data_IF_644158612500
#
_entry.id   IF_644158612500
#
_cell.length_a   1.000
_cell.length_b   1.000
_cell.length_c   1.000
_cell.angle_alpha   90.00
_cell.angle_beta   90.00
_cell.angle_gamma   90.00
#
_symmetry.space_group_name_H-M   'P 1'
#
loop_
_entity.id
_entity.type
_entity.pdbx_description
1 polymer ?
#
# COMPACT_ATOMS: atom_id res chain seq x y z
N UNK A 1 6.26 -11.99 -27.87
CA UNK A 1 6.97 -11.54 -26.80
C UNK A 1 7.57 -12.66 -26.56
N UNK A 2 8.78 -13.62 -26.14
CA UNK A 2 9.38 -14.21 -25.19
C UNK A 2 8.26 -14.72 -23.86
N UNK A 3 7.95 -15.61 -23.24
CA UNK A 3 6.47 -15.93 -22.60
C UNK A 3 7.16 -14.92 -21.40
N UNK A 4 5.78 -14.11 -20.81
CA UNK A 4 6.19 -13.51 -19.32
C UNK A 4 6.12 -14.39 -18.58
N UNK A 5 6.73 -13.98 -17.56
CA UNK A 5 6.76 -15.05 -16.36
C UNK A 5 6.18 -14.91 -14.91
N UNK A 6 6.59 -13.31 -14.94
CA UNK A 6 6.78 -12.88 -13.51
C UNK A 6 5.73 -10.90 -13.70
N UNK A 7 4.90 -10.85 -12.97
CA UNK A 7 4.36 -9.55 -12.91
C UNK A 7 4.12 -8.79 -11.57
N UNK A 8 5.10 -8.22 -10.71
CA UNK A 8 5.23 -7.67 -9.75
C UNK A 8 4.08 -5.72 -9.53
N UNK A 9 3.56 -5.34 -9.35
CA UNK A 9 2.30 -4.39 -9.06
C UNK A 9 2.28 -3.44 -7.71
N UNK A 10 2.41 -2.12 -7.44
CA UNK A 10 2.27 -1.44 -6.57
C UNK A 10 0.84 -0.92 -6.72
N UNK A 11 0.19 -0.54 -5.88
CA UNK A 11 -1.45 0.18 -6.10
C UNK A 11 -1.43 0.77 -5.19
N UNK A 12 -1.03 1.91 -5.01
CA UNK A 12 -1.10 3.33 -4.21
C UNK A 12 -3.00 3.56 -4.11
N UNK A 13 -2.94 4.27 -3.15
CA UNK A 13 -4.61 5.46 -3.06
C UNK A 13 -5.76 4.74 -3.31
N UNK A 14 -6.82 5.26 -3.94
CA UNK A 14 -8.35 4.82 -4.16
C UNK A 14 -8.06 4.25 -5.67
N UNK A 15 -8.67 3.02 -5.66
CA UNK A 15 -8.58 2.41 -6.91
C UNK A 15 -10.17 2.56 -7.56
N UNK A 16 -10.45 3.02 -8.70
CA UNK A 16 -11.74 2.60 -9.34
C UNK A 16 -11.88 2.01 -9.61
N UNK A 17 -13.50 1.62 -9.61
CA UNK A 17 -14.09 0.33 -9.50
C UNK A 17 -14.31 0.23 -11.31
N UNK A 18 -14.33 0.91 -12.16
CA UNK A 18 -14.03 0.66 -13.57
C UNK A 18 -12.54 0.62 -13.71
N UNK A 19 -11.47 1.20 -13.00
CA UNK A 19 -9.93 0.91 -13.09
C UNK A 19 -9.82 -0.37 -13.12
N UNK A 20 -10.34 -1.17 -11.92
CA UNK A 20 -10.26 -2.90 -11.43
C UNK A 20 -11.04 -3.51 -12.47
N UNK A 21 -11.67 -3.30 -12.97
CA UNK A 21 -12.96 -4.10 -14.05
C UNK A 21 -12.18 -4.17 -15.39
N UNK A 22 -11.52 -2.94 -15.74
CA UNK A 22 -11.10 -3.15 -17.23
C UNK A 22 -9.80 -3.55 -17.18
N UNK A 23 -9.14 -3.88 -15.87
CA UNK A 23 -7.35 -4.55 -15.98
C UNK A 23 -7.83 -6.03 -15.41
N UNK A 24 -8.87 -6.65 -14.76
CA UNK A 24 -9.65 -7.86 -14.60
C UNK A 24 -9.39 -9.07 -15.40
N UNK A 25 -9.87 -9.04 -17.13
CA UNK A 25 -9.59 -9.50 -17.95
C UNK A 25 -8.14 -10.20 -17.94
N UNK A 26 -7.21 -8.60 -18.15
CA UNK A 26 -5.54 -8.94 -18.59
C UNK A 26 -4.90 -9.99 -17.40
N UNK A 27 -5.60 -9.87 -16.37
CA UNK A 27 -5.15 -10.41 -14.69
C UNK A 27 -5.22 -11.58 -14.90
N UNK A 28 -6.91 -11.72 -14.99
CA UNK A 28 -7.29 -13.36 -15.90
C UNK A 28 -6.61 -14.08 -16.69
N UNK A 29 -6.06 -13.74 -17.80
CA UNK A 29 -5.23 -14.05 -18.66
C UNK A 29 -3.98 -14.23 -18.14
N UNK A 30 -3.15 -13.32 -18.36
CA UNK A 30 -2.05 -13.61 -17.34
C UNK A 30 -1.69 -14.72 -16.03
N UNK A 31 -2.77 -14.94 -15.76
CA UNK A 31 -2.75 -16.03 -13.99
C UNK A 31 -2.88 -17.18 -15.01
N UNK A 32 -3.65 -17.61 -15.49
CA UNK A 32 -4.24 -18.18 -16.80
C UNK A 32 -2.93 -19.16 -17.35
N UNK A 33 -1.74 -18.40 -18.03
CA UNK A 33 -0.67 -18.09 -18.59
C UNK A 33 0.18 -19.03 -17.49
N UNK A 34 -0.16 -18.90 -16.41
CA UNK A 34 0.78 -19.10 -15.48
C UNK A 34 2.37 -17.99 -14.74
N UNK A 35 1.10 -16.93 -15.32
CA UNK A 35 2.13 -15.66 -14.76
C UNK A 35 2.43 -15.74 -13.18
N UNK A 36 3.42 -16.12 -12.58
CA UNK A 36 3.80 -15.07 -10.92
C UNK A 36 3.01 -13.52 -10.91
N UNK A 37 2.17 -13.43 -10.10
CA UNK A 37 1.77 -12.32 -10.19
C UNK A 37 1.71 -11.42 -8.81
N UNK A 38 2.58 -11.08 -7.82
CA UNK A 38 2.56 -10.43 -7.00
C UNK A 38 2.49 -9.01 -6.74
N UNK A 39 1.50 -8.56 -6.14
CA UNK A 39 0.48 -7.38 -5.74
C UNK A 39 0.24 -6.33 -4.47
N UNK A 40 0.75 -5.75 -4.14
CA UNK A 40 0.55 -5.01 -3.05
C UNK A 40 0.07 -3.53 -2.98
N UNK A 41 -1.26 -3.71 -2.06
CA UNK A 41 -1.79 -2.50 -1.84
C UNK A 41 -1.96 -2.18 -0.65
N UNK A 42 -2.29 -0.55 -0.43
CA UNK A 42 -2.32 -0.09 1.11
C UNK A 42 -3.36 -1.10 1.79
N UNK A 43 -2.94 -1.26 3.47
CA UNK A 43 -4.23 -1.35 4.37
C UNK A 43 -5.46 -0.85 4.05
N UNK A 44 -5.72 0.24 3.83
CA UNK A 44 -6.73 0.90 3.75
C UNK A 44 -7.44 0.08 2.59
N UNK A 45 -6.88 -0.39 1.65
CA UNK A 45 -7.73 -1.59 0.51
C UNK A 45 -8.60 -2.27 1.11
N UNK A 46 -8.46 -3.09 2.47
CA UNK A 46 -9.32 -3.98 3.35
C UNK A 46 -10.57 -3.21 3.54
N UNK A 47 -10.86 -1.78 3.49
CA UNK A 47 -11.89 -1.20 3.85
C UNK A 47 -12.66 -0.59 2.76
N UNK A 48 -12.06 -0.42 1.61
CA UNK A 48 -12.91 -0.31 0.64
C UNK A 48 -12.95 -1.49 -0.24
N UNK A 49 -14.54 -1.94 -0.12
CA UNK A 49 -15.11 -2.78 -0.73
C UNK A 49 -14.89 -3.45 -2.16
N UNK A 50 -14.64 -2.63 -3.41
CA UNK A 50 -14.40 -2.99 -4.76
C UNK A 50 -12.98 -3.63 -4.80
N UNK A 51 -11.81 -2.97 -4.04
CA UNK A 51 -10.48 -3.14 -4.01
C UNK A 51 -10.44 -4.60 -2.99
N UNK A 52 -11.06 -4.43 -1.82
CA UNK A 52 -11.34 -5.75 -1.02
C UNK A 52 -11.81 -7.53 -1.79
N UNK A 53 -12.90 -6.66 -2.58
CA UNK A 53 -13.13 -7.72 -3.41
C UNK A 53 -12.22 -8.22 -4.72
N UNK A 54 -11.34 -7.23 -5.58
CA UNK A 54 -10.49 -7.32 -6.30
C UNK A 54 -9.81 -8.33 -5.76
N UNK A 55 -9.10 -7.77 -4.90
CA UNK A 55 -8.01 -8.06 -4.09
C UNK A 55 -7.89 -9.49 -3.61
N UNK A 56 -9.17 -10.26 -3.11
CA UNK A 56 -9.88 -11.38 -2.80
C UNK A 56 -9.69 -12.12 -4.02
N UNK A 57 -10.22 -11.57 -5.27
CA UNK A 57 -10.36 -12.44 -6.06
C UNK A 57 -8.87 -12.87 -6.71
N UNK A 58 -8.22 -12.01 -6.59
CA UNK A 58 -6.68 -12.15 -7.76
C UNK A 58 -5.96 -13.32 -7.01
N UNK A 59 -5.94 -12.77 -5.28
CA UNK A 59 -6.11 -14.20 -4.62
C UNK A 59 -6.27 -15.39 -4.83
N UNK A 60 -8.17 -15.71 -5.44
CA UNK A 60 -8.38 -17.16 -5.68
C UNK A 60 -7.91 -17.74 -7.21
N UNK A 61 -7.18 -16.77 -7.99
CA UNK A 61 -6.79 -16.71 -9.08
C UNK A 61 -5.66 -17.86 -9.27
N UNK A 62 -4.76 -17.01 -8.17
CA UNK A 62 -3.30 -17.62 -7.69
C UNK A 62 -2.39 -16.76 -7.41
N UNK A 63 -2.92 -15.52 -8.07
CA UNK A 63 -2.20 -14.36 -7.31
C UNK A 63 -1.26 -14.11 -5.87
N UNK A 64 -0.47 -13.38 -5.51
CA UNK A 64 -0.05 -13.07 -4.61
C UNK A 64 -0.33 -11.37 -3.85
N UNK A 65 -1.14 -11.49 -3.25
CA UNK A 65 -1.30 -9.88 -2.61
C UNK A 65 -0.91 -9.63 -1.15
N UNK A 66 -0.74 -8.48 -0.93
CA UNK A 66 -0.14 -8.35 0.39
C UNK A 66 -0.34 -6.51 0.56
N UNK A 67 -0.50 -6.84 1.80
CA UNK A 67 -0.86 -5.16 2.25
C UNK A 67 -0.29 -4.53 3.25
N UNK A 68 0.22 -2.83 3.19
CA UNK A 68 0.76 -2.48 4.37
C UNK A 68 0.72 -1.16 4.42
N UNK A 69 0.94 -0.25 5.86
CA UNK A 69 0.67 1.19 5.82
C UNK A 69 0.83 2.37 4.77
N UNK A 70 1.97 2.29 4.23
CA UNK A 70 2.79 2.80 3.06
C UNK A 70 2.92 1.73 2.33
N UNK A 71 2.88 2.04 0.69
CA UNK A 71 3.28 1.07 -0.77
C UNK A 71 4.37 2.51 -1.43
N UNK A 72 5.30 1.85 -2.24
CA UNK A 72 5.70 2.58 -3.45
C UNK A 72 4.47 3.49 -4.27
N UNK A 73 5.09 4.17 -4.76
CA UNK A 73 4.67 4.61 -6.02
C UNK A 73 3.83 3.41 -7.02
N UNK A 74 2.36 3.81 -7.56
CA UNK A 74 2.35 3.14 -8.43
C UNK A 74 3.10 2.32 -9.26
N UNK A 75 3.12 1.58 -9.58
CA UNK A 75 4.28 0.52 -10.42
C UNK A 75 3.67 -0.85 -11.13
N UNK A 76 4.01 -0.97 -12.30
CA UNK A 76 4.38 -2.59 -12.62
C UNK A 76 5.67 -2.72 -13.01
N UNK A 77 6.24 -4.49 -12.83
CA UNK A 77 7.58 -4.60 -13.45
C UNK A 77 6.95 -5.84 -14.23
N UNK A 78 7.99 -6.01 -15.28
CA UNK A 78 7.39 -7.25 -15.75
C UNK A 78 8.68 -7.96 -15.71
N UNK A 79 8.82 -9.31 -15.62
CA UNK A 79 9.81 -10.52 -15.42
C UNK A 79 11.48 -9.90 -15.04
N UNK A 80 11.41 -8.23 -14.12
CA UNK A 80 12.15 -7.72 -13.52
C UNK A 80 13.02 -7.19 -14.41
N UNK A 81 12.64 -6.96 -16.01
CA UNK A 81 13.46 -6.22 -17.10
C UNK A 81 12.89 -5.18 -17.34
N UNK A 82 11.45 -5.14 -17.10
CA UNK A 82 10.87 -3.95 -17.78
C UNK A 82 10.10 -3.62 -16.76
N UNK A 83 9.77 -1.71 -17.14
CA UNK A 83 8.26 -1.45 -15.91
C UNK A 83 8.12 -0.49 -16.51
N UNK A 84 6.49 -0.04 -15.70
CA UNK A 84 5.35 0.73 -16.15
C UNK A 84 5.60 1.46 -15.14
N UNK A 85 5.53 2.98 -14.81
CA UNK A 85 5.10 3.91 -13.92
C UNK A 85 4.35 5.14 -14.55
N UNK A 86 3.61 5.38 -13.79
CA UNK A 86 2.77 7.08 -14.27
C UNK A 86 3.97 7.87 -14.53
N UNK A 87 3.17 8.89 -15.39
CA UNK A 87 4.28 10.54 -16.17
C UNK A 87 3.39 10.87 -15.01
N UNK A 88 2.27 10.92 -14.24
CA UNK A 88 1.71 12.04 -13.09
C UNK A 88 1.37 10.62 -12.53
N UNK A 89 1.80 10.44 -10.96
CA UNK A 89 1.25 9.94 -10.26
C UNK A 89 -0.12 10.06 -9.59
N UNK A 90 -0.48 11.39 -9.80
CA UNK A 90 -1.27 12.36 -9.46
C UNK A 90 -2.61 11.97 -10.70
N UNK A 91 -2.06 11.66 -11.45
CA UNK A 91 -3.20 11.47 -12.86
C UNK A 91 -2.94 10.88 -14.03
N UNK A 92 -3.29 9.35 -13.63
CA UNK A 92 -2.94 8.02 -14.69
C UNK A 92 -3.49 8.58 -16.04
N UNK A 93 -4.40 8.99 -16.16
CA UNK A 93 -4.52 9.46 -17.48
C UNK A 93 -3.48 10.16 -18.62
N UNK A 94 -2.90 10.46 -17.77
CA UNK A 94 -1.63 10.88 -18.67
C UNK A 94 -0.54 10.08 -19.33
N UNK A 95 -0.75 8.50 -18.84
CA UNK A 95 -0.34 7.86 -19.41
C UNK A 95 0.83 7.10 -18.33
N UNK A 96 1.85 6.64 -18.99
CA UNK A 96 3.22 5.67 -18.20
C UNK A 96 4.45 5.75 -19.09
N UNK A 97 5.36 6.06 -18.12
CA UNK A 97 6.94 5.67 -18.68
C UNK A 97 7.18 4.14 -18.70
N UNK A 98 7.71 3.75 -19.73
CA UNK A 98 8.04 2.17 -20.35
C UNK A 98 9.59 2.96 -19.93
N UNK A 99 9.77 1.59 -18.99
CA UNK A 99 11.70 1.61 -18.29
C UNK A 99 12.14 0.78 -18.62
N UNK A 100 13.36 0.58 -18.93
CA UNK A 100 14.39 -0.53 -19.22
C UNK A 100 15.66 -0.40 -18.51
N UNK A 101 15.69 0.78 -18.60
CA UNK A 101 17.40 1.35 -18.12
C UNK A 101 17.26 0.86 -16.72
N UNK A 102 19.04 -0.07 -16.86
CA UNK A 102 18.80 -0.70 -15.38
C UNK A 102 18.87 -0.69 -14.52
N UNK A 103 19.76 0.56 -14.37
CA UNK A 103 20.22 1.49 -12.87
C UNK A 103 18.74 1.77 -12.47
N UNK A 104 17.73 2.49 -13.02
CA UNK A 104 16.27 2.79 -12.54
C UNK A 104 15.46 1.60 -12.63
N UNK A 105 15.42 0.33 -12.84
CA UNK A 105 14.93 -0.67 -12.84
C UNK A 105 15.35 -1.68 -11.72
N UNK A 106 16.56 -1.51 -11.29
CA UNK A 106 17.13 -1.52 -9.94
C UNK A 106 16.57 -0.65 -8.94
N UNK A 107 16.78 0.35 -9.00
CA UNK A 107 16.05 1.12 -8.32
C UNK A 107 14.47 0.66 -7.72
N UNK A 108 13.48 0.64 -8.98
CA UNK A 108 12.41 -0.04 -8.83
C UNK A 108 12.01 -1.41 -7.87
N UNK A 109 13.01 -2.12 -8.36
CA UNK A 109 12.64 -3.56 -7.93
C UNK A 109 13.14 -3.52 -6.28
N UNK A 110 13.91 -2.46 -6.01
CA UNK A 110 14.79 -2.78 -4.41
C UNK A 110 13.55 -2.45 -3.97
N UNK A 111 12.66 -1.04 -4.49
CA UNK A 111 11.73 -0.51 -3.42
C UNK A 111 10.82 -1.00 -3.77
N UNK A 112 10.19 -1.96 -4.54
CA UNK A 112 9.05 -2.94 -4.33
C UNK A 112 9.40 -4.13 -3.40
N UNK A 113 10.79 -4.44 -3.38
CA UNK A 113 11.11 -5.47 -2.64
C UNK A 113 11.25 -5.23 -1.06
N UNK A 114 11.43 -4.33 -0.81
CA UNK A 114 11.52 -3.78 0.65
C UNK A 114 9.95 -3.66 1.27
N UNK A 115 9.28 -3.20 0.38
CA UNK A 115 7.90 -3.03 1.07
C UNK A 115 7.37 -4.79 1.13
N UNK A 116 7.53 -4.99 0.04
CA UNK A 116 6.97 -6.27 -0.48
C UNK A 116 7.33 -7.69 1.19
N UNK A 117 8.62 -7.14 1.29
CA UNK A 117 9.23 -7.85 2.51
C UNK A 117 8.51 -7.27 4.37
N UNK A 118 8.31 -6.66 4.23
CA UNK A 118 7.62 -5.73 5.02
C UNK A 118 5.98 -5.59 5.04
N UNK A 119 5.55 -6.46 4.16
CA UNK A 119 3.71 -5.95 4.02
C UNK A 119 3.65 -7.20 3.87
N UNK A 120 2.30 -7.50 4.91
CA UNK A 120 1.09 -8.78 5.47
C UNK A 120 0.34 -9.31 4.55
N UNK A 121 0.53 -10.39 4.27
CA UNK A 121 -0.47 -11.22 3.36
C UNK A 121 -1.74 -10.93 3.17
N UNK A 122 -2.66 -10.89 2.00
CA UNK A 122 -3.76 -10.82 2.51
C UNK A 122 -4.97 -11.32 2.35
N UNK A 123 -5.89 -11.26 3.83
CA UNK A 123 -6.18 -12.50 4.38
C UNK A 123 -5.59 -13.32 6.38
N UNK A 124 -4.09 -12.73 6.67
CA UNK A 124 -3.34 -13.43 7.25
C UNK A 124 -4.06 -12.18 8.10
N UNK A 125 -4.25 -13.05 9.23
CA UNK A 125 -4.17 -11.48 10.60
C UNK A 125 -3.67 -10.70 10.67
N UNK A 126 -3.68 -9.52 11.40
CA UNK A 126 -2.51 -8.25 11.10
C UNK A 126 -1.81 -8.56 12.71
N UNK A 127 -0.81 -8.88 12.79
CA UNK A 127 -0.07 -8.62 13.87
C UNK A 127 -0.15 -7.71 14.52
N UNK A 128 -1.18 -6.84 15.19
CA UNK A 128 -0.48 -5.90 16.19
C UNK A 128 0.78 -6.42 16.91
N UNK A 129 1.45 -5.14 16.92
CA UNK A 129 2.73 -5.72 17.81
C UNK A 129 2.13 -5.18 19.34
N UNK A 130 2.81 -6.46 19.97
CA UNK A 130 2.40 -7.15 21.18
C UNK A 130 2.85 -5.89 22.30
N UNK A 131 3.56 -5.41 22.04
CA UNK A 131 4.31 -4.03 23.00
C UNK A 131 3.94 -2.95 22.63
N UNK A 132 3.35 -2.59 22.13
CA UNK A 132 2.38 -1.27 22.01
C UNK A 132 0.89 -1.42 21.84
N UNK A 133 0.06 -2.15 21.01
CA UNK A 133 -1.19 -2.29 21.23
C UNK A 133 -1.35 -1.81 19.55
N UNK A 134 -0.69 -1.05 18.84
CA UNK A 134 -0.76 -0.31 17.66
C UNK A 134 -0.38 -1.55 16.85
N UNK A 135 -1.46 -0.76 15.69
CA UNK A 135 -1.71 -1.39 14.26
C UNK A 135 -0.71 -0.96 13.46
N UNK A 136 -0.13 -1.58 12.46
CA UNK A 136 0.95 -0.57 11.14
C UNK A 136 0.03 0.52 11.01
N UNK A 137 -0.98 0.62 10.55
CA UNK A 137 -1.65 2.00 9.84
C UNK A 137 -0.94 3.32 11.27
N UNK A 138 -1.61 2.51 12.49
CA UNK A 138 -1.50 3.84 13.40
C UNK A 138 -0.32 3.84 14.12
N UNK A 139 0.90 3.27 14.14
CA UNK A 139 2.20 2.94 14.09
C UNK A 139 2.74 3.97 12.85
N UNK A 140 2.47 3.80 11.61
CA UNK A 140 2.86 4.93 10.68
C UNK A 140 1.80 6.12 10.70
N UNK A 141 1.01 6.26 10.73
CA UNK A 141 0.33 7.56 11.20
C UNK A 141 0.85 8.55 12.57
N UNK A 142 1.59 7.93 14.03
CA UNK A 142 2.14 8.73 14.52
C UNK A 142 3.48 9.14 13.58
N UNK A 143 4.30 8.37 13.13
CA UNK A 143 5.73 8.48 12.57
C UNK A 143 5.29 10.12 11.36
N UNK A 144 4.36 9.77 10.45
CA UNK A 144 4.05 10.82 9.77
C UNK A 144 3.67 12.06 10.37
N UNK A 145 3.30 12.00 11.21
CA UNK A 145 2.48 13.01 12.14
C UNK A 145 4.10 13.71 13.05
N UNK A 146 4.47 12.94 13.67
CA UNK A 146 5.87 13.23 14.35
C UNK A 146 6.90 13.65 13.39
N UNK A 147 6.68 13.63 12.05
CA UNK A 147 7.50 13.68 10.99
C UNK A 147 6.80 15.49 10.26
N UNK A 148 6.05 15.88 10.98
CA UNK A 148 5.57 17.04 10.77
C UNK A 148 4.62 17.34 9.58
N UNK A 149 3.82 15.98 8.95
CA UNK A 149 2.96 15.95 8.45
C UNK A 149 1.20 16.51 9.06
N UNK A 150 0.24 17.33 8.02
CA UNK A 150 -0.90 16.95 8.37
C UNK A 150 -1.63 16.29 8.88
N UNK A 151 -3.11 16.25 9.06
CA UNK A 151 -3.82 15.30 8.66
C UNK A 151 -3.94 14.27 7.57
N UNK A 152 -4.12 15.85 6.69
CA UNK A 152 -4.68 15.43 5.43
C UNK A 152 -3.49 15.10 4.59
N UNK A 153 -2.37 15.65 4.93
CA UNK A 153 -1.12 14.48 4.04
C UNK A 153 -0.48 13.48 4.78
N UNK A 154 -1.33 13.06 5.90
CA UNK A 154 -0.82 11.89 6.50
C UNK A 154 -1.84 10.78 5.60
N UNK A 155 -3.01 11.61 5.81
CA UNK A 155 -4.36 10.68 5.09
C UNK A 155 -4.08 9.85 4.10
N UNK A 156 -3.51 11.16 3.08
CA UNK A 156 -3.15 11.31 1.70
C UNK A 156 -2.29 9.93 1.56
N UNK A 157 -1.13 9.85 2.25
CA UNK A 157 -0.31 9.26 2.18
C UNK A 157 -0.31 7.55 2.59
N UNK A 158 -1.26 7.32 3.58
CA UNK A 158 -1.87 6.24 4.42
C UNK A 158 -2.93 5.76 3.20
N UNK A 159 -3.63 6.34 2.19
CA UNK A 159 -4.64 6.53 1.35
C UNK A 159 -5.81 6.14 1.99
N UNK A 160 -6.27 6.73 3.59
CA UNK A 160 -7.10 7.06 4.18
C UNK A 160 -8.01 8.56 4.35
N UNK A 161 -9.09 8.75 4.49
CA UNK A 161 -9.36 10.21 5.14
C UNK A 161 -9.12 11.01 6.09
N UNK A 162 -9.13 12.22 6.28
CA UNK A 162 -8.73 12.74 7.24
C UNK A 162 -9.78 12.34 8.34
N UNK A 163 -10.78 12.13 8.00
CA UNK A 163 -11.96 11.52 9.61
C UNK A 163 -11.00 10.41 9.69
N UNK A 164 -10.93 9.48 8.50
CA UNK A 164 -10.04 7.97 9.32
C UNK A 164 -8.85 8.37 10.01
N UNK A 165 -8.52 9.53 9.56
CA UNK A 165 -6.84 10.01 10.41
C UNK A 165 -7.35 10.55 12.17
N UNK A 166 -8.41 11.14 11.99
CA UNK A 166 -9.49 11.63 13.21
C UNK A 166 -9.62 10.81 14.12
N UNK A 167 -10.02 9.32 13.88
CA UNK A 167 -10.73 8.35 14.29
C UNK A 167 -9.21 7.61 14.84
N UNK A 168 -8.30 7.11 14.19
CA UNK A 168 -6.94 6.62 14.60
C UNK A 168 -6.44 7.29 15.66
N UNK A 169 -6.76 8.63 15.53
CA UNK A 169 -5.55 9.66 16.52
C UNK A 169 -6.91 9.28 18.09
N UNK A 170 -8.02 9.53 18.23
CA UNK A 170 -9.19 9.43 18.99
C UNK A 170 -8.59 8.32 19.28
N UNK A 171 -8.76 6.56 18.97
CA UNK A 171 -7.89 5.60 19.79
C UNK A 171 -6.59 5.46 20.16
N UNK A 172 -5.64 6.27 19.56
CA UNK A 172 -4.21 6.58 19.86
C UNK A 172 -4.47 7.27 21.41
N UNK A 173 -4.70 8.29 21.58
CA UNK A 173 -5.57 9.41 22.39
C UNK A 173 -5.83 8.21 23.63
N UNK A 174 -6.75 7.48 23.38
CA UNK A 174 -7.73 7.05 24.70
C UNK A 174 -6.50 5.71 25.29
N UNK A 175 -5.84 5.18 24.12
CA UNK A 175 -5.16 4.41 24.52
C UNK A 175 -3.74 4.89 25.69
N UNK A 176 -3.01 6.41 25.46
CA UNK A 176 -2.29 7.18 26.16
C UNK A 176 -2.64 7.42 27.12
N UNK A 177 -3.87 7.71 27.03
CA UNK A 177 -4.46 8.66 28.32
C UNK A 177 -4.28 10.15 27.98
N UNK A 178 -4.33 10.35 26.84
CA UNK A 178 -4.26 12.17 26.38
C UNK A 178 -5.28 12.71 25.96
N UNK A 179 -5.49 13.77 26.47
CA UNK A 179 -6.75 14.74 26.59
C UNK A 179 -6.33 16.28 25.50
N UNK A 180 -4.83 16.03 24.63
CA UNK A 180 -4.81 16.36 23.31
C UNK A 180 -3.77 15.94 22.69
N UNK A 181 -4.13 16.13 21.29
CA UNK A 181 -2.96 15.66 20.07
C UNK A 181 -1.49 15.59 20.53
N UNK A 182 -1.23 17.13 20.80
CA UNK A 182 0.26 17.35 21.49
C UNK A 182 0.45 16.36 22.92
N UNK A 183 -0.34 16.51 23.75
CA UNK A 183 0.31 15.34 24.67
C UNK A 183 0.19 14.08 24.57
N UNK A 184 -0.07 13.61 23.55
CA UNK A 184 -0.39 11.91 22.95
C UNK A 184 0.83 12.17 22.17
N UNK A 185 1.38 12.90 21.73
CA UNK A 185 2.65 13.18 20.53
C UNK A 185 3.57 12.95 21.76
N UNK A 186 3.75 13.57 22.97
CA UNK A 186 4.59 13.47 24.17
C UNK A 186 4.77 12.13 24.84
N UNK A 187 3.38 11.40 25.11
CA UNK A 187 3.47 10.32 26.07
C UNK A 187 3.53 9.30 24.66
N UNK A 188 3.28 9.37 23.35
CA UNK A 188 3.87 8.12 22.55
C UNK A 188 5.49 8.19 22.56
N UNK A 189 6.10 9.06 22.14
CA UNK A 189 7.94 9.51 22.37
C UNK A 189 7.82 9.24 23.89
N UNK A 190 7.55 9.17 24.73
CA UNK A 190 8.18 8.36 26.39
C UNK A 190 7.61 7.11 26.45
N UNK A 191 6.83 6.41 25.58
CA UNK A 191 6.43 4.85 25.61
C UNK A 191 7.26 4.29 24.38
N UNK A 192 7.89 5.36 23.51
CA UNK A 192 8.57 3.96 22.58
C UNK A 192 7.85 3.90 21.32
N UNK A 193 6.42 4.50 20.78
CA UNK A 193 5.98 4.64 20.39
C UNK A 193 6.41 5.28 18.66
N UNK A 194 7.22 6.14 18.78
CA UNK A 194 7.93 6.74 17.92
C UNK A 194 9.48 6.32 17.55
#
# INVERSE_FOLDING_TARGET
MPGVTEALGSQPGNQRPEDLAAGRLTDAEALSRGIAMRTLYQDSARNQPHVATYAHWLLSQGGEVRTAATIPPRMVIIDRSQALVPIDPADNRKGALYVTEPGILAALLDLFEQAWNTAVPLGAAHPEDTRTGLTATERELLRLLGSGLTDDAAGQRLGISSRTVGRHMSSIMERLGASSRFEAGIKAAHRGWL
#
